data_IF_567828445821
#
_entry.id   IF_567828445821
#
_cell.length_a   1.000
_cell.length_b   1.000
_cell.length_c   1.000
_cell.angle_alpha   90.00
_cell.angle_beta   90.00
_cell.angle_gamma   90.00
#
_symmetry.space_group_name_H-M   'P 1'
#
loop_
_entity.id
_entity.type
_entity.pdbx_description
1 polymer ?
#
# COMPACT_ATOMS: atom_id res chain seq x y z
N UNK A 1 -59.47 -37.35 34.58
CA UNK A 1 -58.65 -36.99 34.58
C UNK A 1 -57.16 -36.79 33.26
N UNK A 2 -57.13 -35.87 32.49
CA UNK A 2 -56.37 -35.54 31.73
C UNK A 2 -54.66 -35.29 32.07
N UNK A 3 -53.83 -36.12 32.00
CA UNK A 3 -52.05 -35.64 32.22
C UNK A 3 -51.61 -34.93 30.96
N UNK A 4 -51.14 -33.36 31.12
CA UNK A 4 -50.33 -32.92 30.13
C UNK A 4 -49.38 -33.08 30.59
N UNK A 5 -48.43 -33.71 29.36
CA UNK A 5 -47.34 -33.74 29.31
C UNK A 5 -46.17 -32.40 29.10
N UNK A 6 -45.81 -31.45 29.68
CA UNK A 6 -44.73 -30.35 29.17
C UNK A 6 -43.81 -30.63 28.84
N UNK A 7 -43.30 -30.92 27.39
CA UNK A 7 -41.85 -31.32 26.61
C UNK A 7 -40.74 -29.71 26.91
N UNK A 8 -39.55 -29.73 27.66
CA UNK A 8 -38.94 -28.94 27.69
C UNK A 8 -38.60 -27.99 26.81
N UNK A 9 -38.29 -27.02 26.08
CA UNK A 9 -37.96 -26.48 24.95
C UNK A 9 -36.78 -25.87 25.66
N UNK A 10 -35.71 -26.51 25.28
CA UNK A 10 -33.91 -26.26 25.29
C UNK A 10 -34.15 -24.99 24.15
N UNK A 11 -33.75 -24.03 24.66
CA UNK A 11 -33.51 -22.61 23.66
C UNK A 11 -31.97 -22.80 23.93
N UNK A 12 -31.37 -23.41 22.51
CA UNK A 12 -30.29 -22.96 21.76
C UNK A 12 -29.89 -21.95 21.66
N UNK A 13 -28.79 -21.08 22.55
CA UNK A 13 -28.67 -19.99 22.35
C UNK A 13 -27.29 -19.93 21.00
N UNK A 14 -27.40 -19.78 19.68
CA UNK A 14 -26.10 -19.99 19.35
C UNK A 14 -25.03 -18.79 19.41
N UNK A 15 -24.20 -18.80 20.27
CA UNK A 15 -23.38 -17.88 20.39
C UNK A 15 -22.54 -18.19 19.26
N UNK A 16 -23.09 -16.82 18.33
CA UNK A 16 -22.02 -16.52 17.39
C UNK A 16 -20.82 -16.16 17.57
N UNK A 17 -19.68 -16.82 17.55
CA UNK A 17 -18.37 -16.58 18.12
C UNK A 17 -17.66 -15.63 16.61
N UNK A 18 -17.94 -14.40 17.14
CA UNK A 18 -17.08 -13.19 16.59
C UNK A 18 -15.51 -13.40 16.56
N UNK A 19 -14.97 -13.93 15.67
CA UNK A 19 -13.57 -14.25 15.68
C UNK A 19 -12.57 -13.09 16.14
N UNK A 20 -12.33 -13.26 17.14
CA UNK A 20 -11.32 -11.85 18.00
C UNK A 20 -10.02 -11.15 17.07
N UNK A 21 -9.82 -10.36 16.79
CA UNK A 21 -8.64 -9.69 16.11
C UNK A 21 -7.47 -10.14 16.80
N UNK A 22 -5.96 -10.22 16.12
CA UNK A 22 -5.06 -10.61 16.85
C UNK A 22 -3.76 -9.71 16.89
N UNK A 23 -3.49 -10.13 18.06
CA UNK A 23 -2.55 -9.13 18.41
C UNK A 23 -1.04 -9.55 17.47
N UNK A 24 0.05 -8.35 17.42
CA UNK A 24 0.75 -8.84 16.92
C UNK A 24 1.81 -9.65 17.44
N UNK A 25 2.67 -10.61 16.80
CA UNK A 25 4.21 -10.97 17.22
C UNK A 25 5.17 -10.25 17.60
N UNK A 26 5.50 -9.28 16.49
CA UNK A 26 6.20 -8.36 17.47
C UNK A 26 5.66 -6.74 17.55
N UNK A 27 5.63 -6.32 18.18
CA UNK A 27 5.14 -5.09 18.22
C UNK A 27 5.42 -3.88 18.56
N UNK A 28 5.52 -2.92 18.14
CA UNK A 28 5.76 -1.33 18.20
C UNK A 28 7.35 -1.06 17.78
N UNK A 29 8.01 -2.48 16.84
CA UNK A 29 8.94 -2.42 17.12
C UNK A 29 9.69 -1.39 15.97
N UNK A 30 10.83 -0.70 16.26
CA UNK A 30 11.36 0.18 15.52
C UNK A 30 12.66 -0.36 14.40
N UNK A 31 12.28 0.43 13.13
CA UNK A 31 13.17 0.74 12.05
C UNK A 31 13.94 1.10 11.54
N UNK A 32 13.97 2.60 12.19
CA UNK A 32 14.73 3.62 11.90
C UNK A 32 14.66 4.16 13.53
N UNK A 33 15.67 5.65 12.77
CA UNK A 33 15.47 6.32 14.44
C UNK A 33 14.70 7.10 14.79
N UNK A 34 14.21 7.78 13.49
CA UNK A 34 12.64 8.69 13.84
C UNK A 34 11.65 8.14 14.92
N UNK A 35 10.75 8.29 15.90
CA UNK A 35 9.83 7.86 16.63
C UNK A 35 8.59 7.64 15.85
N UNK A 36 8.54 7.78 14.72
CA UNK A 36 7.27 7.38 13.83
C UNK A 36 7.48 5.93 13.02
N UNK A 37 8.96 6.16 13.25
CA UNK A 37 9.42 4.69 12.27
C UNK A 37 9.06 3.44 13.08
N UNK A 38 8.04 3.40 13.42
CA UNK A 38 7.73 1.48 13.72
C UNK A 38 6.45 0.63 13.06
N UNK A 39 6.36 -0.71 13.18
CA UNK A 39 6.38 -1.43 13.12
C UNK A 39 5.47 -2.37 13.55
N UNK A 40 4.11 -3.21 13.27
CA UNK A 40 3.67 -4.34 13.46
C UNK A 40 4.14 -5.27 12.86
N UNK A 41 4.08 -6.58 13.39
CA UNK A 41 4.53 -7.51 12.85
C UNK A 41 3.64 -8.57 13.07
N UNK A 42 3.04 -10.03 12.02
CA UNK A 42 2.19 -11.27 12.56
C UNK A 42 3.08 -12.13 12.22
N UNK A 43 3.74 -13.06 12.68
CA UNK A 43 3.67 -14.76 11.89
C UNK A 43 2.93 -15.35 12.31
N UNK A 44 3.04 -16.43 10.92
CA UNK A 44 2.04 -17.31 10.88
C UNK A 44 3.08 -18.79 11.68
N UNK A 45 2.60 -19.73 12.26
CA UNK A 45 3.90 -21.32 12.45
C UNK A 45 3.68 -21.47 11.09
N UNK A 46 4.85 -21.85 10.77
CA UNK A 46 5.11 -22.79 9.73
C UNK A 46 6.95 -22.87 9.88
N UNK A 47 6.81 -24.85 9.15
CA UNK A 47 8.08 -25.21 9.02
C UNK A 47 9.37 -24.38 8.26
N UNK A 48 8.50 -24.12 7.17
CA UNK A 48 9.54 -23.43 6.19
C UNK A 48 9.03 -22.02 6.49
N UNK A 49 10.17 -20.86 5.96
CA UNK A 49 9.66 -19.92 5.38
C UNK A 49 9.19 -19.28 4.89
N UNK A 50 7.78 -18.16 5.28
CA UNK A 50 6.21 -17.81 4.77
C UNK A 50 6.75 -16.57 3.87
N UNK A 51 5.67 -16.66 3.19
CA UNK A 51 5.80 -15.02 1.92
C UNK A 51 5.43 -14.08 3.32
N UNK A 52 5.98 -12.15 2.78
CA UNK A 52 5.42 -11.37 3.53
C UNK A 52 4.48 -10.84 3.15
N UNK A 53 3.28 -9.95 3.22
CA UNK A 53 2.54 -8.89 2.79
C UNK A 53 2.70 -7.55 3.77
N UNK A 54 3.02 -6.59 2.91
CA UNK A 54 3.62 -5.59 4.18
C UNK A 54 2.61 -4.58 3.87
N UNK A 55 1.61 -4.15 5.20
CA UNK A 55 1.25 -3.17 4.93
C UNK A 55 1.18 -1.98 5.43
N UNK A 56 0.99 -0.77 4.34
CA UNK A 56 1.65 0.81 4.16
C UNK A 56 -0.14 1.51 4.10
N UNK A 57 0.06 2.54 5.66
CA UNK A 57 -1.48 3.00 5.52
C UNK A 57 -1.54 4.19 5.00
N UNK A 58 -3.01 4.30 4.29
CA UNK A 58 -3.41 5.67 3.96
C UNK A 58 -3.16 7.05 4.67
N UNK A 59 -4.32 8.11 4.42
CA UNK A 59 -4.37 9.02 4.99
C UNK A 59 -3.23 10.41 4.38
N UNK A 60 -2.96 10.32 3.03
CA UNK A 60 -2.74 11.13 2.44
C UNK A 60 -1.42 11.98 2.37
N UNK A 61 -0.66 10.69 3.51
CA UNK A 61 0.66 10.89 3.64
C UNK A 61 0.75 12.45 4.94
N UNK A 62 -0.37 12.46 5.37
CA UNK A 62 -0.78 14.14 6.58
C UNK A 62 -1.04 13.21 7.67
N UNK A 63 -1.69 11.68 7.61
CA UNK A 63 -2.06 11.43 8.57
C UNK A 63 -2.02 9.81 8.61
N UNK A 64 -3.02 9.11 9.49
CA UNK A 64 -3.07 7.14 9.26
C UNK A 64 -2.14 6.98 10.39
N UNK A 65 -2.41 5.36 10.50
CA UNK A 65 -1.01 4.46 11.94
C UNK A 65 -1.31 3.53 10.75
N UNK A 66 -0.56 2.30 11.63
CA UNK A 66 -0.02 1.31 11.31
C UNK A 66 -1.56 0.21 11.63
N UNK A 67 -1.72 -1.04 11.57
CA UNK A 67 -2.74 -1.43 12.27
C UNK A 67 -2.20 -2.01 13.66
N UNK A 68 -2.67 -2.15 14.61
CA UNK A 68 -2.38 -2.27 16.19
C UNK A 68 -2.87 -4.04 16.04
N UNK A 69 -4.21 -3.93 15.48
CA UNK A 69 -4.68 -5.70 15.35
C UNK A 69 -5.08 -5.78 14.17
N UNK A 70 -5.03 -7.45 13.76
CA UNK A 70 -5.75 -7.80 12.41
C UNK A 70 -6.74 -9.03 12.55
N UNK A 71 -7.61 -8.62 11.29
CA UNK A 71 -8.59 -10.09 11.23
C UNK A 71 -7.33 -11.26 11.08
N UNK A 72 -8.16 -12.49 11.84
CA UNK A 72 -7.14 -13.70 11.94
C UNK A 72 -7.44 -13.91 10.38
N UNK A 73 -8.58 -13.81 9.54
CA UNK A 73 -8.58 -14.22 7.80
C UNK A 73 -7.21 -14.18 7.53
N UNK A 74 -6.50 -13.11 7.46
CA UNK A 74 -5.67 -12.53 7.11
C UNK A 74 -3.90 -13.67 7.10
N UNK A 75 -4.22 -13.82 7.98
CA UNK A 75 -3.12 -15.12 8.26
C UNK A 75 -3.80 -16.43 7.84
N UNK A 76 -4.81 -16.81 7.79
CA UNK A 76 -5.59 -17.84 7.33
C UNK A 76 -5.35 -17.86 5.96
N UNK A 77 -4.62 -16.72 4.43
CA UNK A 77 -4.18 -16.74 3.55
C UNK A 77 -2.96 -17.73 3.21
N UNK A 78 -1.84 -17.68 4.56
CA UNK A 78 -0.92 -18.56 4.19
C UNK A 78 0.74 -17.89 4.18
N UNK A 79 0.27 -16.38 4.29
CA UNK A 79 1.44 -15.67 4.53
C UNK A 79 1.78 -14.87 6.18
N UNK A 80 2.89 -14.58 6.54
CA UNK A 80 3.21 -13.12 7.18
C UNK A 80 2.78 -11.88 6.92
N UNK A 81 2.22 -10.97 8.03
CA UNK A 81 1.65 -10.04 7.68
C UNK A 81 2.24 -8.99 8.83
N UNK A 82 2.94 -7.56 7.94
CA UNK A 82 3.14 -6.59 8.76
C UNK A 82 2.72 -5.55 8.37
N UNK A 83 2.49 -4.20 9.68
CA UNK A 83 2.00 -3.05 8.91
C UNK A 83 2.64 -1.98 9.71
N UNK A 84 2.87 -0.94 8.88
CA UNK A 84 4.42 0.33 8.82
C UNK A 84 3.46 1.45 9.39
N UNK A 85 4.19 2.42 10.51
CA UNK A 85 4.02 3.77 9.97
C UNK A 85 5.35 4.31 9.45
N UNK A 86 4.87 5.53 9.02
CA UNK A 86 6.17 6.37 8.86
C UNK A 86 6.09 7.91 8.63
N UNK A 87 7.12 8.27 8.50
CA UNK A 87 6.72 10.31 8.94
C UNK A 87 5.85 10.64 7.91
N UNK A 88 5.29 12.00 8.55
CA UNK A 88 4.01 11.93 8.15
C UNK A 88 4.22 13.39 7.39
N UNK A 89 3.65 13.87 6.34
CA UNK A 89 4.18 15.16 5.90
C UNK A 89 4.27 16.26 6.66
N UNK A 90 2.95 16.49 7.44
CA UNK A 90 3.47 17.54 8.55
C UNK A 90 4.64 17.67 9.44
N UNK A 91 5.23 16.78 9.34
CA UNK A 91 6.41 16.60 10.01
C UNK A 91 7.97 16.66 9.21
N UNK A 92 7.39 16.22 8.40
CA UNK A 92 8.82 15.99 6.73
C UNK A 92 8.33 15.69 5.96
N UNK A 93 8.27 16.88 5.08
CA UNK A 93 8.15 16.89 3.26
C UNK A 93 8.37 15.53 2.64
N UNK A 94 7.61 14.78 1.62
CA UNK A 94 8.09 13.46 0.97
C UNK A 94 9.45 14.27 0.28
N UNK A 95 10.57 13.29 -0.12
CA UNK A 95 9.93 11.85 -0.08
C UNK A 95 10.26 10.87 1.60
N UNK A 96 10.19 11.88 2.45
CA UNK A 96 10.77 11.26 3.73
C UNK A 96 9.63 9.54 3.83
N UNK A 97 8.10 9.73 3.55
CA UNK A 97 7.21 9.07 4.24
C UNK A 97 7.52 7.79 2.97
N UNK A 98 7.91 7.73 1.44
CA UNK A 98 8.10 6.74 0.41
C UNK A 98 9.99 6.21 0.91
N UNK A 99 10.61 6.89 1.62
CA UNK A 99 11.88 6.53 1.73
C UNK A 99 11.83 5.73 3.29
N UNK A 100 10.70 5.70 4.00
CA UNK A 100 10.34 5.29 5.24
C UNK A 100 9.99 3.73 4.77
N UNK A 101 9.20 3.86 4.11
CA UNK A 101 8.59 2.51 3.80
C UNK A 101 9.86 1.87 3.00
N UNK A 102 10.52 2.15 1.96
CA UNK A 102 11.67 1.19 1.44
C UNK A 102 12.67 0.89 3.24
N UNK A 103 12.88 1.84 3.47
CA UNK A 103 13.89 1.36 4.92
C UNK A 103 13.18 -0.02 5.37
N UNK A 104 11.71 0.31 5.85
CA UNK A 104 11.16 -0.75 6.46
C UNK A 104 10.91 -2.23 5.72
N UNK A 105 11.27 -1.98 4.27
CA UNK A 105 11.14 -3.78 3.52
C UNK A 105 12.69 -3.77 3.94
N UNK A 106 14.08 -3.22 3.94
CA UNK A 106 15.16 -3.25 3.98
C UNK A 106 15.45 -3.68 5.30
N UNK A 107 14.77 -3.26 6.38
CA UNK A 107 15.12 -3.84 7.67
C UNK A 107 14.43 -4.69 8.16
N UNK A 108 13.12 -5.24 7.54
CA UNK A 108 11.96 -6.52 7.16
C UNK A 108 13.16 -7.49 6.82
N UNK A 109 14.08 -7.26 5.96
CA UNK A 109 14.92 -8.36 5.16
C UNK A 109 16.56 -8.57 6.22
N UNK A 110 16.76 -7.87 7.23
CA UNK A 110 17.57 -8.25 8.11
C UNK A 110 16.97 -8.96 8.88
N UNK A 111 15.57 -8.86 9.25
CA UNK A 111 14.71 -10.16 10.14
C UNK A 111 14.28 -11.28 9.66
N UNK A 112 13.81 -11.65 8.34
CA UNK A 112 14.14 -12.66 7.94
C UNK A 112 14.54 -13.76 8.17
N UNK A 113 15.01 -13.99 8.51
CA UNK A 113 15.47 -15.64 9.56
C UNK A 113 15.09 -15.91 10.75
N UNK A 114 15.39 -14.72 11.60
CA UNK A 114 14.34 -14.61 12.84
C UNK A 114 13.32 -14.70 13.00
N UNK A 115 12.34 -14.17 11.93
CA UNK A 115 10.69 -14.02 12.12
C UNK A 115 10.60 -14.98 11.23
N UNK A 116 11.08 -15.61 10.74
CA UNK A 116 10.78 -16.75 9.57
C UNK A 116 10.38 -16.80 8.71
N UNK A 117 10.39 -15.65 7.76
CA UNK A 117 10.16 -15.34 6.56
C UNK A 117 10.83 -15.23 5.30
N UNK A 118 10.47 -15.84 3.99
CA UNK A 118 11.62 -15.51 2.69
C UNK A 118 11.46 -14.04 3.02
N UNK A 119 13.15 -13.61 2.38
CA UNK A 119 13.10 -12.50 2.13
C UNK A 119 13.11 -12.09 0.65
N UNK A 120 13.15 -12.98 -0.35
CA UNK A 120 12.56 -12.89 -1.38
C UNK A 120 10.96 -12.81 -1.97
N UNK A 121 10.06 -13.08 -1.47
CA UNK A 121 8.73 -13.37 -1.28
C UNK A 121 7.89 -12.07 -0.39
N UNK A 122 8.85 -10.67 -0.73
CA UNK A 122 8.06 -9.87 0.11
C UNK A 122 7.10 -9.31 -0.73
N UNK A 123 5.80 -8.92 -0.71
CA UNK A 123 5.27 -7.94 -1.42
C UNK A 123 4.23 -7.18 -0.42
N UNK A 124 3.63 -6.30 -1.28
CA UNK A 124 3.12 -4.96 -0.37
C UNK A 124 1.82 -4.55 -0.74
N UNK A 125 1.62 -4.06 0.38
CA UNK A 125 -0.15 -3.36 -0.13
C UNK A 125 -0.82 -2.60 0.94
N UNK A 126 -1.61 -1.38 0.03
CA UNK A 126 -2.26 -0.35 1.05
C UNK A 126 -3.15 0.74 0.31
N UNK A 127 -3.39 1.45 0.56
CA UNK A 127 -4.68 2.01 0.67
C UNK A 127 -4.30 3.62 0.43
N UNK A 128 -4.89 4.50 -0.95
CA UNK A 128 -4.74 5.86 -1.22
C UNK A 128 -3.16 6.01 -0.89
N UNK A 129 -2.54 6.67 -0.46
CA UNK A 129 -1.22 7.10 -0.01
C UNK A 129 -0.35 6.30 0.46
N UNK A 130 -0.78 5.39 0.74
CA UNK A 130 -0.33 3.42 1.18
C UNK A 130 -0.26 3.10 0.11
N UNK A 131 -1.27 3.05 -0.97
CA UNK A 131 -1.17 2.49 -2.35
C UNK A 131 -0.27 2.92 -3.50
N UNK A 132 0.20 4.39 -2.96
CA UNK A 132 0.89 5.58 -3.77
C UNK A 132 2.55 4.95 -3.32
N UNK A 133 2.62 5.01 -1.98
CA UNK A 133 3.79 4.10 -1.54
C UNK A 133 3.79 2.59 -1.97
N UNK A 134 3.54 1.89 -1.95
CA UNK A 134 3.33 0.60 -2.70
C UNK A 134 3.35 0.60 -3.49
N UNK A 135 2.89 1.15 -4.81
CA UNK A 135 3.48 1.11 -6.53
C UNK A 135 4.97 1.86 -6.52
N UNK A 136 4.86 3.25 -5.55
CA UNK A 136 6.61 3.23 -5.79
C UNK A 136 7.51 2.95 -5.40
N UNK A 137 7.41 1.78 -4.08
CA UNK A 137 8.50 0.02 -3.89
C UNK A 137 8.46 -0.34 -4.89
N UNK A 138 7.47 -0.75 -5.81
CA UNK A 138 7.23 -2.05 -6.75
C UNK A 138 8.24 -0.88 -7.89
N UNK A 139 7.76 0.13 -8.51
CA UNK A 139 8.84 0.53 -9.32
C UNK A 139 10.24 1.75 -9.37
N UNK A 140 10.53 1.96 -8.39
CA UNK A 140 11.53 2.21 -7.79
C UNK A 140 12.68 1.77 -8.20
N UNK A 141 14.07 2.01 -8.38
CA UNK A 141 14.69 1.61 -8.20
C UNK A 141 15.41 1.38 -7.28
N UNK A 142 16.22 -0.19 -6.77
CA UNK A 142 16.61 -0.49 -5.90
C UNK A 142 17.29 0.65 -5.24
N UNK A 143 17.28 1.08 -3.43
CA UNK A 143 17.95 1.66 -3.20
C UNK A 143 18.73 0.89 -2.27
N UNK A 144 19.44 -0.37 -2.41
CA UNK A 144 20.57 -0.96 -1.84
C UNK A 144 21.83 -0.63 -1.71
N UNK A 145 22.61 0.35 -0.37
CA UNK A 145 23.94 0.48 -0.84
C UNK A 145 24.63 -0.44 -0.24
N UNK A 146 25.71 -1.42 -0.77
CA UNK A 146 26.44 -2.40 -0.66
C UNK A 146 27.82 -1.67 0.48
N UNK A 147 28.14 -0.36 0.44
CA UNK A 147 28.92 -0.34 1.14
C UNK A 147 28.34 0.63 2.65
N UNK A 148 27.27 1.11 2.66
CA UNK A 148 26.77 1.64 3.78
C UNK A 148 27.55 0.83 5.06
N UNK A 149 27.59 1.77 5.98
CA UNK A 149 27.92 0.95 7.35
C UNK A 149 26.56 0.56 8.22
N UNK A 150 25.62 1.17 7.39
CA UNK A 150 24.29 0.37 8.41
C UNK A 150 23.79 -0.78 7.27
N UNK A 151 23.65 -1.63 8.05
CA UNK A 151 23.44 -3.07 7.35
C UNK A 151 22.34 -2.93 7.11
N UNK A 152 21.26 -2.13 7.37
CA UNK A 152 19.91 -2.42 6.87
C UNK A 152 20.13 -1.59 5.07
N UNK A 153 21.02 -0.10 5.30
CA UNK A 153 20.68 -0.02 4.14
C UNK A 153 21.49 -0.54 3.05
N UNK A 154 22.42 -1.71 3.22
CA UNK A 154 23.02 -2.48 2.34
C UNK A 154 21.79 -3.74 2.11
N UNK A 155 20.71 -3.89 2.82
CA UNK A 155 20.01 -4.90 2.03
C UNK A 155 18.61 -4.45 0.98
N UNK A 156 18.46 -4.90 -0.03
CA UNK A 156 17.36 -4.40 -1.12
C UNK A 156 15.88 -4.06 -1.08
N UNK A 157 15.44 -2.91 -1.24
CA UNK A 157 14.61 -2.49 -1.40
C UNK A 157 12.87 -3.10 -2.53
N UNK A 158 13.76 -3.84 -3.20
CA UNK A 158 12.80 -4.57 -4.17
C UNK A 158 11.91 -5.84 -3.68
N UNK A 159 10.66 -5.21 -4.35
CA UNK A 159 9.35 -6.45 -3.93
C UNK A 159 9.20 -7.48 -4.90
N UNK A 160 8.31 -8.72 -4.41
CA UNK A 160 7.80 -9.16 -5.90
C UNK A 160 6.61 -8.96 -6.51
N UNK A 161 5.38 -7.94 -5.92
CA UNK A 161 4.65 -7.27 -6.13
C UNK A 161 4.13 -6.19 -5.61
N UNK A 162 2.73 -5.81 -5.91
CA UNK A 162 2.18 -4.65 -5.06
C UNK A 162 0.59 -4.86 -5.35
N UNK A 163 -0.36 -5.06 -4.23
CA UNK A 163 -2.14 -4.55 -4.30
C UNK A 163 -1.90 -3.10 -4.07
N UNK A 164 -2.39 -2.32 -4.78
CA UNK A 164 -2.65 -0.75 -4.56
C UNK A 164 -4.33 -0.42 -4.82
N UNK A 165 -4.80 -0.17 -3.60
CA UNK A 165 -6.07 0.48 -3.69
C UNK A 165 -6.52 2.11 -3.28
N UNK A 166 -7.08 2.57 -4.19
CA UNK A 166 -7.52 3.89 -5.07
C UNK A 166 -5.67 5.04 -4.65
N UNK A 167 -4.77 4.50 -5.16
CA UNK A 167 -3.76 4.84 -5.37
C UNK A 167 -3.55 6.32 -6.48
N UNK A 168 -2.68 6.59 -5.82
CA UNK A 168 -1.90 7.91 -6.62
C UNK A 168 -0.96 7.91 -7.54
N UNK A 169 -0.87 7.54 -8.94
CA UNK A 169 0.58 7.13 -9.32
C UNK A 169 1.42 8.39 -10.02
N UNK A 170 0.53 9.35 -9.92
CA UNK A 170 1.34 10.78 -10.13
C UNK A 170 0.80 12.01 -9.58
N UNK A 171 1.94 12.44 -9.29
CA UNK A 171 1.46 14.09 -8.38
C UNK A 171 1.71 15.50 -9.43
N UNK A 172 1.63 15.10 -10.62
CA UNK A 172 1.81 16.05 -11.40
C UNK A 172 0.82 16.96 -11.95
N UNK A 173 0.56 18.07 -11.09
CA UNK A 173 -0.88 18.83 -11.41
C UNK A 173 -1.40 19.07 -12.87
N UNK A 174 -0.70 19.08 -13.47
CA UNK A 174 -1.18 19.08 -15.20
C UNK A 174 -1.37 18.27 -15.83
N UNK A 175 -0.57 16.76 -15.66
CA UNK A 175 -1.20 15.50 -16.01
C UNK A 175 -2.76 15.18 -15.24
N UNK A 176 -2.72 15.42 -14.07
CA UNK A 176 -3.96 15.44 -13.22
C UNK A 176 -5.26 16.15 -13.69
N UNK A 177 -5.19 17.56 -14.16
CA UNK A 177 -5.90 18.19 -14.62
C UNK A 177 -6.33 18.15 -15.81
N UNK A 178 -5.37 17.41 -16.36
CA UNK A 178 -6.14 17.07 -17.85
C UNK A 178 -6.73 16.08 -17.76
N UNK A 179 -6.30 14.60 -17.21
CA UNK A 179 -7.00 13.37 -17.69
C UNK A 179 -8.04 12.63 -16.75
N UNK A 180 -7.95 13.77 -15.29
CA UNK A 180 -9.06 13.72 -14.37
C UNK A 180 -9.63 14.89 -14.08
N UNK A 181 -9.41 16.08 -13.56
CA UNK A 181 -9.79 17.18 -13.79
C UNK A 181 -9.52 17.74 -12.42
N UNK A 182 -10.10 19.14 -12.07
CA UNK A 182 -9.41 19.94 -10.97
C UNK A 182 -9.99 19.58 -9.62
N UNK A 183 -11.07 18.31 -9.44
CA UNK A 183 -11.02 17.93 -7.72
C UNK A 183 -9.45 16.97 -7.37
N UNK A 184 -8.81 16.42 -8.63
CA UNK A 184 -7.84 16.15 -8.02
C UNK A 184 -6.72 16.55 -7.43
N UNK A 185 -6.31 17.65 -8.08
CA UNK A 185 -5.48 18.89 -8.17
C UNK A 185 -5.64 19.51 -6.57
N UNK A 186 -7.05 19.87 -6.19
CA UNK A 186 -7.19 20.30 -4.72
C UNK A 186 -6.59 19.66 -3.97
N UNK A 187 -6.94 18.34 -3.41
CA UNK A 187 -6.38 17.62 -2.39
C UNK A 187 -5.24 17.88 -2.17
N UNK A 188 -5.11 18.46 -0.49
CA UNK A 188 -3.76 18.95 -0.10
C UNK A 188 -2.31 17.82 -0.42
N UNK A 189 -2.95 16.00 0.05
CA UNK A 189 -1.68 15.29 -0.55
C UNK A 189 -1.39 15.65 -1.68
N UNK A 190 -1.59 16.37 -3.12
CA UNK A 190 -0.59 16.92 -4.24
C UNK A 190 -0.03 18.20 -3.93
N UNK A 191 -0.06 18.93 -3.10
CA UNK A 191 0.48 20.07 -3.04
C UNK A 191 1.07 20.40 -2.18
N UNK A 192 0.47 19.74 -0.61
CA UNK A 192 0.83 20.11 0.63
C UNK A 192 1.80 19.10 1.35
N UNK A 193 1.78 18.02 0.73
CA UNK A 193 3.24 17.02 0.77
C UNK A 193 4.66 17.65 0.41
N UNK A 194 4.44 18.11 -0.63
CA UNK A 194 5.78 18.50 -1.54
C UNK A 194 6.02 20.13 -1.23
N UNK A 195 5.40 20.52 -0.30
CA UNK A 195 5.64 22.04 0.57
C UNK A 195 4.96 23.08 -0.23
N UNK A 196 3.84 22.60 -1.14
CA UNK A 196 3.23 24.16 -1.74
C UNK A 196 1.98 24.23 -0.74
N UNK A 197 1.72 26.06 -0.92
CA UNK A 197 0.40 26.11 0.34
C UNK A 197 -1.07 26.46 -0.45
N UNK A 198 -1.23 25.39 -1.88
CA UNK A 198 -2.30 25.43 -2.25
C UNK A 198 -2.27 25.22 -4.04
N UNK A 199 -2.90 24.26 -4.14
CA UNK A 199 -2.24 23.49 -5.48
C UNK A 199 -2.51 24.55 -6.76
N UNK A 200 -3.21 26.10 -6.60
CA UNK A 200 -2.53 27.68 -7.50
C UNK A 200 -1.38 27.76 -6.86
N UNK A 201 -1.08 27.44 -5.94
CA UNK A 201 1.12 27.54 -5.78
C UNK A 201 1.57 26.58 -6.17
N UNK A 202 1.21 25.46 -6.16
CA UNK A 202 1.88 24.67 -6.87
C UNK A 202 2.74 24.60 -8.07
N UNK A 203 1.36 24.99 -9.41
CA UNK A 203 1.02 25.25 -10.57
C UNK A 203 1.93 26.34 -11.24
N UNK A 204 1.97 27.54 -9.99
CA UNK A 204 2.29 29.02 -10.24
C UNK A 204 3.82 28.09 -10.33
N UNK A 205 3.99 27.91 -9.51
CA UNK A 205 6.08 27.65 -8.75
C UNK A 205 6.22 26.16 -9.48
N UNK A 206 5.76 25.49 -10.22
CA UNK A 206 5.95 24.31 -10.32
C UNK A 206 7.55 24.05 -10.67
N UNK A 207 8.33 24.50 -11.56
CA UNK A 207 9.53 24.35 -11.42
C UNK A 207 10.57 24.23 -10.26
N UNK A 208 9.87 24.75 -8.99
CA UNK A 208 10.58 24.27 -7.93
C UNK A 208 9.60 23.20 -7.13
N UNK A 209 8.83 22.18 -7.27
CA UNK A 209 8.16 21.56 -7.02
C UNK A 209 8.58 20.06 -7.92
N UNK A 210 8.72 20.12 -9.34
CA UNK A 210 8.60 19.24 -10.16
C UNK A 210 9.32 18.50 -9.99
N UNK A 211 10.29 18.10 -9.83
CA UNK A 211 11.61 16.93 -9.50
C UNK A 211 10.67 16.19 -8.04
N UNK A 212 11.07 17.09 -7.17
CA UNK A 212 10.07 16.04 -5.75
C UNK A 212 8.36 15.65 -6.50
N UNK A 213 7.69 16.28 -7.00
CA UNK A 213 6.43 15.40 -7.55
C UNK A 213 6.76 14.07 -8.24
N UNK A 214 7.76 14.61 -9.28
CA UNK A 214 8.30 13.10 -10.23
C UNK A 214 8.75 12.41 -9.71
N UNK A 215 9.36 12.62 -8.80
CA UNK A 215 10.36 11.34 -7.82
C UNK A 215 9.36 10.93 -7.26
N UNK A 216 8.07 11.29 -6.69
CA UNK A 216 7.17 10.57 -5.71
C UNK A 216 6.10 10.03 -6.59
N UNK A 217 6.15 9.89 -7.61
CA UNK A 217 5.23 9.85 -8.78
C UNK A 217 5.66 8.65 -9.26
N UNK A 218 4.95 7.01 -8.65
CA UNK A 218 4.98 5.57 -9.11
C UNK A 218 4.90 5.59 -11.12
N UNK A 219 4.40 6.11 -11.40
CA UNK A 219 4.32 6.11 -12.87
C UNK A 219 5.68 6.32 -13.37
N UNK A 220 6.16 7.61 -13.11
CA UNK A 220 7.73 7.87 -13.71
C UNK A 220 8.61 7.07 -13.55
N UNK A 221 8.94 5.84 -12.65
CA UNK A 221 10.03 4.99 -12.41
C UNK A 221 9.29 3.35 -13.24
N UNK A 222 8.57 3.37 -13.72
CA UNK A 222 8.10 2.11 -14.45
C UNK A 222 9.12 1.79 -15.34
N UNK A 223 9.41 0.77 -15.38
CA UNK A 223 10.36 -0.20 -16.18
C UNK A 223 9.95 -1.68 -16.40
N UNK A 224 10.64 -2.30 -17.52
CA UNK A 224 10.51 -3.36 -17.66
C UNK A 224 11.09 -4.38 -17.07
N UNK A 225 11.77 -4.58 -16.07
CA UNK A 225 12.11 -5.39 -15.08
C UNK A 225 11.64 -5.18 -13.61
N UNK A 226 10.49 -4.55 -13.75
CA UNK A 226 9.60 -4.34 -12.37
C UNK A 226 8.58 -5.76 -12.43
N UNK A 227 8.33 -5.37 -10.72
CA UNK A 227 7.08 -6.60 -10.56
C UNK A 227 5.92 -6.21 -11.14
N UNK A 228 4.93 -7.48 -10.87
CA UNK A 228 3.54 -7.38 -11.29
C UNK A 228 2.66 -6.29 -10.24
N UNK A 229 1.74 -5.24 -10.59
CA UNK A 229 0.78 -5.32 -9.75
C UNK A 229 -0.53 -5.32 -10.14
N UNK A 230 -1.50 -5.54 -8.73
CA UNK A 230 -2.80 -5.42 -9.13
C UNK A 230 -3.59 -4.05 -8.42
N UNK A 231 -4.23 -3.52 -9.09
CA UNK A 231 -4.77 -2.35 -8.84
C UNK A 231 -6.10 -2.10 -8.70
N UNK A 232 -6.84 -1.60 -7.78
CA UNK A 232 -8.51 -1.52 -7.58
C UNK A 232 -8.87 -0.18 -7.36
N UNK A 233 -9.65 0.45 -8.00
CA UNK A 233 -10.42 2.05 -8.22
C UNK A 233 -11.70 1.32 -7.88
N UNK A 234 -12.79 2.42 -7.52
CA UNK A 234 -14.59 2.34 -7.22
C UNK A 234 -14.55 3.04 -8.40
N UNK A 235 -16.40 3.23 -8.64
CA UNK A 235 -17.10 3.44 -9.63
C UNK A 235 -16.17 5.37 -10.03
N UNK A 236 -15.72 5.28 -11.21
CA UNK A 236 -15.26 6.23 -11.41
C UNK A 236 -16.60 7.57 -11.61
N UNK A 237 -16.24 9.17 -11.59
CA UNK A 237 -16.78 10.11 -11.77
C UNK A 237 -16.70 10.70 -13.49
N UNK A 238 -18.08 11.09 -14.31
CA UNK A 238 -17.29 11.57 -15.13
C UNK A 238 -16.23 12.26 -15.39
N UNK A 239 -15.29 12.65 -16.31
CA UNK A 239 -14.41 13.37 -16.43
C UNK A 239 -14.72 14.53 -17.57
N UNK A 240 -14.23 15.60 -16.81
CA UNK A 240 -13.36 16.43 -15.97
C UNK A 240 -13.97 16.13 -14.25
N UNK A 241 -13.54 15.53 -13.46
CA UNK A 241 -14.13 15.84 -11.91
C UNK A 241 -13.82 17.08 -11.06
N UNK A 242 -14.47 18.01 -11.45
CA UNK A 242 -14.76 19.81 -10.65
C UNK A 242 -15.38 19.26 -9.07
N UNK A 243 -15.81 18.79 -8.70
CA UNK A 243 -16.18 18.10 -7.77
C UNK A 243 -16.16 17.12 -6.97
N UNK A 244 -15.95 16.63 -5.64
CA UNK A 244 -15.91 15.49 -5.18
C UNK A 244 -14.60 14.73 -4.97
N UNK A 245 -14.89 13.79 -4.95
CA UNK A 245 -13.43 12.26 -5.14
C UNK A 245 -12.60 12.29 -5.98
N UNK A 246 -11.90 13.23 -6.19
CA UNK A 246 -11.11 13.05 -7.56
C UNK A 246 -9.79 12.54 -7.33
N UNK A 247 -9.74 12.32 -5.87
CA UNK A 247 -7.99 11.68 -5.80
C UNK A 247 -8.13 10.45 -5.44
N UNK A 248 -9.27 9.98 -5.20
CA UNK A 248 -9.38 8.23 -5.64
C UNK A 248 -9.92 7.89 -6.71
N UNK A 249 -10.27 8.66 -8.15
CA UNK A 249 -10.21 8.43 -9.12
C UNK A 249 -9.60 7.30 -10.37
N UNK A 250 -10.68 6.41 -10.92
CA UNK A 250 -9.93 5.70 -11.76
C UNK A 250 -9.30 6.02 -12.86
N UNK A 251 -8.92 7.38 -13.37
CA UNK A 251 -7.86 7.86 -14.28
C UNK A 251 -6.44 7.70 -13.93
N UNK A 252 -6.04 7.66 -12.82
CA UNK A 252 -4.88 6.78 -11.67
C UNK A 252 -4.45 5.65 -12.28
N UNK A 253 -5.11 5.08 -11.94
CA UNK A 253 -4.93 3.48 -12.42
C UNK A 253 -5.06 3.38 -14.15
N UNK A 254 -5.79 3.62 -14.97
CA UNK A 254 -5.47 3.90 -16.45
C UNK A 254 -4.08 4.27 -16.97
N UNK A 255 -3.73 5.69 -15.90
CA UNK A 255 -2.34 6.24 -16.44
C UNK A 255 -1.45 5.33 -16.53
N UNK A 256 -1.52 5.12 -15.00
CA UNK A 256 -0.55 3.52 -14.89
C UNK A 256 -0.42 2.40 -15.89
N UNK A 257 -1.82 1.93 -15.77
CA UNK A 257 -1.86 0.75 -16.82
C UNK A 257 -1.62 1.50 -18.53
N UNK A 258 -1.68 2.04 -18.68
CA UNK A 258 -0.97 2.55 -19.95
C UNK A 258 0.38 2.12 -19.80
N UNK A 259 1.50 3.00 -19.34
CA UNK A 259 2.39 2.84 -18.69
C UNK A 259 3.39 1.56 -18.69
N UNK A 260 2.28 0.60 -17.76
CA UNK A 260 2.87 -0.69 -17.82
C UNK A 260 2.81 -1.44 -19.31
N UNK A 261 1.60 -1.25 -19.75
CA UNK A 261 1.42 -1.64 -21.05
C UNK A 261 2.27 -1.54 -22.11
N UNK A 262 3.07 0.19 -21.92
CA UNK A 262 4.09 0.15 -23.30
C UNK A 262 5.58 -0.05 -23.03
N UNK A 263 5.79 -0.60 -21.63
CA UNK A 263 6.68 -1.34 -21.15
C UNK A 263 7.07 -2.63 -21.24
N UNK A 264 5.16 -3.21 -21.74
CA UNK A 264 5.39 -4.46 -21.58
C UNK A 264 5.72 -5.80 -20.00
N UNK A 265 5.17 -4.84 -19.30
CA UNK A 265 4.87 -5.25 -17.52
C UNK A 265 3.17 -5.49 -17.27
N UNK A 266 2.82 -6.63 -16.29
CA UNK A 266 1.66 -6.49 -15.85
C UNK A 266 1.07 -5.84 -14.76
N UNK A 267 0.03 -5.12 -15.26
CA UNK A 267 -0.90 -4.71 -14.54
C UNK A 267 -2.42 -4.69 -14.15
N UNK A 268 -2.97 -5.26 -13.28
CA UNK A 268 -4.26 -5.85 -13.19
C UNK A 268 -4.68 -5.01 -12.26
N UNK A 269 -5.46 -4.15 -13.44
CA UNK A 269 -6.37 -2.80 -13.13
C UNK A 269 -7.91 -3.62 -13.10
N UNK A 270 -8.33 -3.30 -11.80
CA UNK A 270 -10.01 -3.35 -11.51
C UNK A 270 -10.41 -1.76 -11.16
N UNK A 271 -11.67 -2.05 -11.26
CA UNK A 271 -12.41 -0.84 -11.28
C UNK A 271 -14.15 -1.06 -11.53
N UNK A 272 -14.57 -0.54 -10.22
CA UNK A 272 -16.31 -0.79 -9.89
C UNK A 272 -16.90 -0.58 -11.29
N UNK A 273 -17.55 -1.44 -11.99
CA UNK A 273 -18.61 -1.32 -13.01
C UNK A 273 -18.39 -1.38 -14.24
N UNK A 274 -16.78 -1.28 -14.65
CA UNK A 274 -16.05 -0.91 -15.88
C UNK A 274 -15.00 -2.33 -16.06
N UNK A 275 -13.41 -1.99 -15.64
CA UNK A 275 -12.51 -2.94 -15.85
C UNK A 275 -12.48 -3.99 -15.27
N UNK A 276 -12.59 -5.28 -15.37
CA UNK A 276 -12.57 -6.45 -15.04
C UNK A 276 -11.19 -7.28 -15.13
N UNK A 277 -10.43 -7.57 -14.06
CA UNK A 277 -9.18 -8.19 -14.46
C UNK A 277 -9.36 -10.07 -14.42
N UNK A 278 -8.51 -10.65 -15.36
CA UNK A 278 -8.97 -12.11 -15.26
C UNK A 278 -8.41 -13.07 -13.87
N UNK A 279 -7.94 -11.93 -12.76
CA UNK A 279 -7.53 -12.43 -11.86
C UNK A 279 -7.67 -11.93 -10.24
N UNK A 280 -8.10 -12.97 -9.55
CA UNK A 280 -8.40 -11.44 -8.09
C UNK A 280 -7.52 -11.18 -6.88
N UNK A 281 -6.85 -10.33 -6.01
CA UNK A 281 -6.32 -10.04 -5.25
C UNK A 281 -5.80 -11.60 -4.87
N UNK A 282 -6.32 -12.20 -4.08
CA UNK A 282 -6.01 -13.47 -3.78
C UNK A 282 -4.74 -13.88 -4.31
N UNK A 283 -5.43 -14.63 -5.78
CA UNK A 283 -4.86 -15.34 -6.57
C UNK A 283 -3.59 -14.25 -7.36
N UNK A 284 -3.59 -13.04 -7.29
CA UNK A 284 -2.57 -12.45 -7.69
C UNK A 284 -1.32 -12.56 -6.59
N UNK A 285 -1.54 -12.57 -5.24
CA UNK A 285 -0.65 -13.12 -4.24
C UNK A 285 -0.46 -14.29 -4.42
N UNK A 286 -1.07 -15.37 -4.26
CA UNK A 286 -0.24 -16.57 -4.91
C UNK A 286 0.49 -16.64 -5.65
N UNK A 287 0.31 -16.18 -7.04
CA UNK A 287 1.69 -16.14 -8.06
C UNK A 287 2.86 -15.40 -7.58
N UNK A 288 2.43 -14.36 -7.60
CA UNK A 288 3.76 -13.41 -7.14
C UNK A 288 4.50 -14.39 -5.76
N UNK A 289 4.06 -14.92 -4.75
CA UNK A 289 5.28 -15.69 -3.96
C UNK A 289 5.25 -17.76 -3.92
N UNK A 290 4.65 -17.48 -5.23
CA UNK A 290 5.17 -18.77 -6.36
C UNK A 290 6.71 -18.75 -6.83
N UNK A 291 7.00 -17.46 -7.03
CA UNK A 291 8.24 -17.50 -7.83
C UNK A 291 9.59 -17.27 -6.81
#
# INVERSE_FOLDING_TARGET
MKTIYLLPFSIFTAMSLVAQNVEPTHKHVSYGSHKDMKLNFWKIEAKEPTPLLVHIHGGGWLGGKKNETISPNILKQGYSYCSIDYRLAGTQLLPAAVHDAARAIQFLRTKAKEWNFDPSRIAVTGGSAGAASSLWLAYHDDLADPKSKDPVLRQSTRVCGAIAMGGQTTLDPFLLEKEIGLAAIKHPMIWKTVGATSHEHLKKNWDKYKALSIECSPITHVTKDDPPVWIRYGKPAPVPVIKGDGIHHAGFGRLLKKKCEEVGIQCHLQVTGHEQPKINNSEFLKRVFAK
#
